data_IF_559234674453
#
_entry.id   IF_559234674453
#
_cell.length_a   1.000
_cell.length_b   1.000
_cell.length_c   1.000
_cell.angle_alpha   90.00
_cell.angle_beta   90.00
_cell.angle_gamma   90.00
#
_symmetry.space_group_name_H-M   'P 1'
#
loop_
_entity.id
_entity.type
_entity.pdbx_description
1 polymer ?
#
# COMPACT_ATOMS: atom_id res chain seq x y z
N UNK A 1 -50.78 17.39 35.64
CA UNK A 1 -50.95 18.35 35.68
C UNK A 1 -51.95 19.08 36.50
N UNK A 2 -53.49 18.65 36.46
CA UNK A 2 -54.33 18.97 36.93
C UNK A 2 -54.26 18.81 38.73
N UNK A 3 -53.60 17.67 39.09
CA UNK A 3 -53.81 17.32 40.96
C UNK A 3 -53.19 18.74 41.46
N UNK A 4 -51.59 19.11 41.40
CA UNK A 4 -51.51 20.10 41.36
C UNK A 4 -51.81 21.62 41.84
N UNK A 5 -52.51 21.93 40.62
CA UNK A 5 -53.72 22.86 40.88
C UNK A 5 -54.40 23.05 41.36
N UNK A 6 -54.87 22.02 41.45
CA UNK A 6 -56.73 21.71 42.49
C UNK A 6 -56.16 22.00 43.84
N UNK A 7 -54.59 20.97 44.38
CA UNK A 7 -54.00 20.94 45.56
C UNK A 7 -53.98 22.70 45.87
N UNK A 8 -53.63 23.53 44.86
CA UNK A 8 -52.80 25.02 45.02
C UNK A 8 -54.09 25.80 45.23
N UNK A 9 -55.05 25.53 44.64
CA UNK A 9 -56.65 26.26 44.75
C UNK A 9 -57.16 26.55 46.04
N UNK A 10 -56.89 24.89 46.53
CA UNK A 10 -57.79 24.66 47.99
C UNK A 10 -56.72 25.09 48.77
N UNK A 11 -55.51 25.27 48.64
CA UNK A 11 -54.67 26.33 50.05
C UNK A 11 -54.60 26.97 50.10
N UNK A 12 -54.84 28.37 48.73
CA UNK A 12 -55.24 29.51 48.65
C UNK A 12 -56.57 29.80 49.23
N UNK A 13 -57.57 29.26 49.13
CA UNK A 13 -58.69 28.81 49.64
C UNK A 13 -59.22 29.22 51.09
N UNK A 14 -58.26 27.95 51.98
CA UNK A 14 -58.37 27.80 53.34
C UNK A 14 -57.10 29.14 53.76
N UNK A 15 -56.22 29.25 53.06
CA UNK A 15 -55.91 30.61 53.26
C UNK A 15 -56.33 32.23 53.55
N UNK A 16 -57.11 32.12 52.69
CA UNK A 16 -57.92 33.33 51.90
C UNK A 16 -59.17 33.26 53.18
N UNK A 17 -60.06 31.75 53.62
CA UNK A 17 -60.96 31.78 54.96
C UNK A 17 -60.14 32.02 55.92
N UNK A 18 -59.02 31.67 56.63
CA UNK A 18 -58.32 31.94 57.70
C UNK A 18 -57.72 33.39 58.04
N UNK A 19 -57.31 34.24 56.75
CA UNK A 19 -57.08 35.77 56.96
C UNK A 19 -58.50 36.54 56.99
N UNK A 20 -59.28 35.94 56.25
CA UNK A 20 -61.05 36.57 56.75
C UNK A 20 -61.86 36.63 58.17
N UNK A 21 -60.88 35.08 58.66
CA UNK A 21 -60.98 35.00 60.31
C UNK A 21 -60.48 35.81 61.31
N UNK A 22 -59.44 35.67 60.88
CA UNK A 22 -58.09 36.44 61.61
C UNK A 22 -58.58 38.09 61.50
N UNK A 23 -59.29 38.62 60.13
CA UNK A 23 -59.72 40.18 60.47
C UNK A 23 -60.47 40.37 61.23
N UNK A 24 -61.84 39.20 60.74
CA UNK A 24 -62.77 39.59 62.30
C UNK A 24 -62.69 39.49 63.45
N UNK A 25 -61.65 38.69 63.96
CA UNK A 25 -61.43 39.03 65.61
C UNK A 25 -60.69 39.96 65.76
N UNK A 26 -59.51 40.46 65.20
CA UNK A 26 -59.19 41.75 65.46
C UNK A 26 -59.99 42.83 65.32
N UNK A 27 -60.89 43.05 64.46
CA UNK A 27 -62.02 43.65 64.55
C UNK A 27 -62.95 43.58 65.89
N UNK A 28 -63.38 42.74 66.18
CA UNK A 28 -64.16 42.21 67.47
C UNK A 28 -63.68 42.46 68.56
N UNK A 29 -61.98 42.55 68.61
CA UNK A 29 -61.26 42.60 69.37
C UNK A 29 -60.87 44.22 69.51
N UNK A 30 -60.63 45.00 69.17
CA UNK A 30 -60.45 46.47 68.81
C UNK A 30 -62.29 46.78 69.47
N UNK A 31 -63.22 46.38 68.92
CA UNK A 31 -64.53 46.71 69.44
C UNK A 31 -64.93 46.91 70.90
N UNK A 32 -64.49 45.53 71.38
CA UNK A 32 -64.20 45.02 72.83
C UNK A 32 -63.42 46.43 73.26
N UNK A 33 -62.44 46.48 72.96
CA UNK A 33 -61.37 47.54 73.79
C UNK A 33 -61.74 48.90 74.12
N UNK A 34 -62.69 49.27 73.03
CA UNK A 34 -62.96 50.52 72.98
C UNK A 34 -64.31 50.46 74.78
N UNK A 35 -65.33 49.52 74.06
CA UNK A 35 -66.12 48.99 75.08
C UNK A 35 -65.54 49.41 76.56
N UNK A 36 -64.63 48.09 76.94
CA UNK A 36 -64.06 48.24 78.31
C UNK A 36 -63.04 49.81 78.52
N UNK A 37 -63.39 50.37 77.59
CA UNK A 37 -62.16 51.82 77.86
C UNK A 37 -63.37 53.09 78.38
N UNK A 38 -64.79 52.37 77.59
CA UNK A 38 -65.71 53.52 78.31
C UNK A 38 -66.19 53.10 79.80
N UNK A 39 -66.41 51.89 79.76
CA UNK A 39 -66.46 51.23 80.99
C UNK A 39 -65.76 51.58 81.93
N UNK A 40 -64.78 51.14 82.08
CA UNK A 40 -63.48 51.99 82.78
C UNK A 40 -63.56 53.63 83.11
N UNK A 41 -63.80 54.40 81.33
CA UNK A 41 -63.95 55.79 82.17
C UNK A 41 -65.47 55.87 82.86
N UNK A 42 -66.72 55.32 82.96
CA UNK A 42 -67.44 55.15 83.56
C UNK A 42 -67.05 54.67 85.25
N UNK A 43 -66.25 53.28 85.19
CA UNK A 43 -66.24 53.13 86.64
C UNK A 43 -65.03 54.43 87.20
N UNK A 44 -63.80 54.88 86.58
CA UNK A 44 -63.82 56.10 87.43
C UNK A 44 -64.08 57.17 87.90
N UNK A 45 -65.47 57.55 87.01
CA UNK A 45 -66.33 58.43 87.21
C UNK A 45 -67.57 58.30 88.60
N UNK A 46 -68.28 56.92 88.24
CA UNK A 46 -68.27 56.54 89.58
C UNK A 46 -67.58 56.62 90.84
N UNK A 47 -66.57 56.20 90.40
CA UNK A 47 -65.22 56.16 92.09
C UNK A 47 -64.84 57.90 92.35
N UNK A 48 -64.87 58.56 91.22
CA UNK A 48 -65.11 59.94 92.02
C UNK A 48 -66.26 60.48 92.49
N UNK A 49 -66.83 59.94 91.91
CA UNK A 49 -68.45 60.41 92.53
C UNK A 49 -68.36 60.04 94.27
N UNK A 50 -68.13 58.87 94.24
CA UNK A 50 -67.98 58.13 95.45
C UNK A 50 -67.33 58.40 96.61
N UNK A 51 -65.92 58.69 95.95
CA UNK A 51 -64.84 60.08 96.87
C UNK A 51 -65.37 61.19 97.14
N UNK A 52 -65.80 62.22 96.53
CA UNK A 52 -66.40 63.07 96.55
C UNK A 52 -67.82 63.34 97.81
N UNK A 53 -68.60 61.86 97.87
CA UNK A 53 -69.81 61.67 98.55
C UNK A 53 -69.43 61.33 99.94
N UNK A 54 -68.09 60.33 99.91
CA UNK A 54 -67.20 60.28 101.41
C UNK A 54 -66.19 61.59 101.69
N UNK A 55 -66.07 62.25 101.33
CA UNK A 55 -66.09 63.69 101.46
C UNK A 55 -66.62 64.60 102.12
N UNK A 56 -67.55 64.62 101.47
CA UNK A 56 -68.73 65.65 101.92
C UNK A 56 -69.39 64.93 103.57
N UNK A 57 -69.75 63.45 103.33
CA UNK A 57 -69.80 63.03 104.85
C UNK A 57 -68.71 63.26 105.81
N UNK A 58 -67.28 63.14 105.46
CA UNK A 58 -66.43 63.06 106.68
C UNK A 58 -65.96 65.22 107.12
N UNK A 59 -66.92 65.76 106.39
CA UNK A 59 -67.01 67.43 106.71
C UNK A 59 -68.39 67.28 107.27
N UNK A 60 -69.33 66.93 107.51
CA UNK A 60 -70.64 66.72 108.33
C UNK A 60 -69.74 66.00 109.38
N UNK A 61 -69.44 64.83 109.22
CA UNK A 61 -68.91 64.59 110.63
C UNK A 61 -68.05 65.19 111.19
N UNK A 62 -67.14 65.83 110.65
CA UNK A 62 -66.53 67.37 111.37
C UNK A 62 -67.40 68.41 112.12
N UNK A 63 -67.97 68.97 111.07
CA UNK A 63 -68.78 69.96 111.87
C UNK A 63 -69.53 69.52 113.19
N UNK A 64 -69.72 68.36 112.80
CA UNK A 64 -71.12 67.68 113.83
C UNK A 64 -70.39 67.75 114.89
N UNK A 65 -69.17 66.99 115.07
CA UNK A 65 -67.43 67.00 116.48
C UNK A 65 -67.66 68.20 116.56
N UNK A 66 -67.19 69.51 115.62
CA UNK A 66 -67.45 70.74 116.51
C UNK A 66 -68.38 71.28 117.13
N UNK A 67 -69.73 70.69 116.80
CA UNK A 67 -71.10 71.23 117.58
C UNK A 67 -70.82 70.12 118.76
N UNK A 68 -70.59 69.16 118.97
CA UNK A 68 -70.42 68.27 120.11
C UNK A 68 -69.47 69.04 120.92
N UNK A 69 -68.51 69.07 120.48
CA UNK A 69 -67.29 69.57 121.14
C UNK A 69 -67.74 71.21 122.45
N UNK A 70 -68.48 71.79 121.32
CA UNK A 70 -69.09 73.15 121.97
C UNK A 70 -70.43 72.52 123.18
N UNK A 71 -70.90 71.22 122.33
CA UNK A 71 -72.27 70.58 123.60
C UNK A 71 -71.01 70.37 124.98
N UNK A 72 -70.25 69.68 124.52
CA UNK A 72 -69.46 68.83 125.70
C UNK A 72 -68.40 70.42 126.60
N UNK A 73 -68.39 71.34 126.01
CA UNK A 73 -67.47 72.61 126.39
C UNK A 73 -68.54 73.07 127.45
N UNK A 74 -69.43 73.35 126.84
CA UNK A 74 -70.58 73.79 128.24
C UNK A 74 -71.12 72.68 128.84
N UNK A 75 -71.37 71.35 128.57
CA UNK A 75 -71.47 70.67 129.82
C UNK A 75 -69.94 70.69 131.06
N UNK A 76 -69.22 70.79 129.93
CA UNK A 76 -67.70 71.01 131.48
C UNK A 76 -68.07 72.48 132.16
N UNK A 77 -68.46 73.10 131.24
CA UNK A 77 -68.23 74.91 132.37
C UNK A 77 -69.72 75.02 133.72
N UNK A 78 -70.38 73.64 132.96
CA UNK A 78 -71.61 73.41 134.23
C UNK A 78 -71.03 72.76 135.28
N UNK A 79 -70.28 71.68 134.80
CA UNK A 79 -70.24 70.68 136.02
C UNK A 79 -68.93 72.02 136.96
N UNK A 80 -68.32 72.80 136.35
CA UNK A 80 -67.70 73.33 137.26
C UNK A 80 -68.93 74.52 138.23
N UNK A 81 -69.69 74.97 137.50
CA UNK A 81 -70.98 75.89 137.93
C UNK A 81 -71.44 75.22 139.53
N UNK A 82 -71.81 73.74 139.08
CA UNK A 82 -72.33 72.94 140.31
C UNK A 82 -71.40 73.03 141.40
N UNK A 83 -69.89 72.86 141.33
CA UNK A 83 -69.04 72.94 142.21
C UNK A 83 -69.13 73.62 143.48
N UNK A 84 -69.70 75.14 143.33
CA UNK A 84 -70.21 76.22 144.30
C UNK A 84 -71.23 77.02 144.09
N UNK A 85 -72.38 76.25 145.06
CA UNK A 85 -73.54 76.11 145.27
C UNK A 85 -73.79 77.30 146.46
N UNK A 86 -74.13 78.11 146.57
CA UNK A 86 -74.57 78.92 148.14
C UNK A 86 -75.75 78.35 148.41
N UNK A 87 -76.16 78.44 149.43
CA UNK A 87 -77.29 78.54 150.16
C UNK A 87 -78.62 79.00 149.74
N UNK A 88 -79.05 78.50 148.50
CA UNK A 88 -80.59 79.51 147.73
C UNK A 88 -81.62 79.22 148.73
N UNK A 89 -82.26 80.25 148.45
CA UNK A 89 -83.80 80.27 149.58
C UNK A 89 -84.57 79.69 148.96
N UNK A 90 -85.44 79.11 149.63
CA UNK A 90 -87.02 78.44 149.42
C UNK A 90 -87.98 78.90 147.89
N UNK A 91 -87.83 80.08 147.76
CA UNK A 91 -88.87 80.62 147.40
C UNK A 91 -88.39 80.92 145.46
N UNK A 92 -87.11 80.42 145.29
CA UNK A 92 -86.71 79.77 143.95
C UNK A 92 -86.58 78.83 143.75
N UNK A 93 -86.72 78.11 144.60
CA UNK A 93 -86.43 76.33 144.19
C UNK A 93 -87.97 76.14 143.13
N UNK A 94 -89.01 76.50 143.26
CA UNK A 94 -89.61 75.81 141.86
C UNK A 94 -89.86 76.84 140.85
N UNK A 95 -88.92 77.49 140.33
CA UNK A 95 -88.49 78.34 139.40
C UNK A 95 -87.11 77.25 138.97
N UNK A 96 -86.09 77.19 139.59
CA UNK A 96 -85.19 76.13 139.24
C UNK A 96 -85.17 74.54 138.99
N UNK A 97 -86.35 74.16 139.22
CA UNK A 97 -87.16 73.07 138.94
C UNK A 97 -87.45 73.34 137.65
N UNK A 98 -88.52 73.90 137.01
CA UNK A 98 -89.02 74.20 136.30
C UNK A 98 -87.78 73.97 134.71
N UNK A 99 -86.95 75.26 134.82
CA UNK A 99 -86.23 75.47 134.00
C UNK A 99 -85.36 74.03 133.55
N UNK A 100 -85.27 73.51 134.93
CA UNK A 100 -84.21 72.10 134.75
C UNK A 100 -85.33 71.05 134.12
N UNK A 101 -86.41 71.16 134.26
CA UNK A 101 -87.12 70.24 133.65
C UNK A 101 -87.20 70.50 131.88
N UNK A 102 -87.82 71.78 131.94
CA UNK A 102 -87.67 71.90 129.66
C UNK A 102 -86.23 72.16 129.29
N UNK A 103 -85.37 72.29 130.22
CA UNK A 103 -83.80 71.38 129.82
C UNK A 103 -83.50 70.50 129.67
N UNK A 104 -84.09 69.62 130.51
CA UNK A 104 -84.27 67.83 130.17
C UNK A 104 -84.43 67.74 128.94
N UNK A 105 -85.97 68.02 128.79
CA UNK A 105 -86.47 68.04 127.91
C UNK A 105 -85.81 68.10 126.17
N UNK A 106 -84.61 69.05 126.04
CA UNK A 106 -84.24 69.84 125.24
C UNK A 106 -82.88 68.58 125.13
N UNK A 107 -81.98 68.58 126.26
CA UNK A 107 -80.80 67.72 126.64
C UNK A 107 -81.61 66.18 125.64
N UNK A 108 -82.99 65.71 126.10
CA UNK A 108 -83.00 64.00 125.87
C UNK A 108 -83.87 64.56 123.92
N UNK A 109 -84.27 65.34 123.85
CA UNK A 109 -84.43 65.84 122.12
C UNK A 109 -82.96 66.05 121.25
N UNK A 110 -81.80 66.46 122.42
CA UNK A 110 -80.45 66.45 121.48
C UNK A 110 -80.21 65.18 121.57
N UNK A 111 -80.17 64.24 122.69
CA UNK A 111 -79.60 62.60 122.35
C UNK A 111 -80.72 61.94 121.38
N UNK A 112 -81.77 62.10 120.86
CA UNK A 112 -82.44 61.44 120.55
C UNK A 112 -82.29 61.94 118.85
N UNK A 113 -82.02 63.21 118.72
CA UNK A 113 -81.31 63.56 117.49
C UNK A 113 -79.86 63.01 117.37
N UNK A 114 -79.32 63.33 118.12
CA UNK A 114 -77.92 62.49 118.35
C UNK A 114 -77.78 61.02 117.91
N UNK A 115 -78.84 60.16 117.92
CA UNK A 115 -79.13 58.60 118.27
C UNK A 115 -79.44 58.47 117.06
N UNK A 116 -80.60 59.28 116.22
CA UNK A 116 -81.16 59.05 115.06
C UNK A 116 -80.16 59.69 113.88
N UNK A 117 -79.38 60.31 113.85
CA UNK A 117 -78.35 60.71 113.44
C UNK A 117 -77.04 59.45 113.01
N UNK A 118 -76.52 59.17 114.34
CA UNK A 118 -75.78 57.94 114.53
C UNK A 118 -76.38 56.56 113.80
N UNK A 119 -77.15 56.72 113.45
CA UNK A 119 -78.06 55.02 113.23
C UNK A 119 -77.84 55.79 111.46
N UNK A 120 -78.46 57.05 111.37
CA UNK A 120 -78.31 57.65 109.65
C UNK A 120 -77.12 57.46 109.01
N UNK A 121 -76.06 57.95 109.76
CA UNK A 121 -74.49 57.93 109.70
C UNK A 121 -74.08 56.56 109.38
N UNK A 122 -74.17 55.57 110.06
CA UNK A 122 -74.19 54.03 110.04
C UNK A 122 -74.45 53.27 109.32
N UNK A 123 -75.91 53.69 108.85
CA UNK A 123 -76.23 53.21 107.50
C UNK A 123 -75.96 53.85 105.86
N UNK A 124 -75.30 54.65 106.27
CA UNK A 124 -74.87 55.43 104.82
C UNK A 124 -73.37 54.94 104.59
N UNK A 125 -72.44 55.07 106.11
CA UNK A 125 -70.80 53.91 106.18
C UNK A 125 -71.16 53.31 105.79
N UNK A 126 -72.10 51.69 106.34
CA UNK A 126 -72.13 50.63 105.67
C UNK A 126 -72.53 51.07 104.05
N UNK A 127 -73.50 51.29 103.58
CA UNK A 127 -73.43 51.66 102.11
C UNK A 127 -72.82 51.65 100.82
N UNK A 128 -71.56 52.70 101.77
CA UNK A 128 -70.09 52.68 101.07
C UNK A 128 -69.07 51.87 101.04
N UNK A 129 -69.79 51.32 101.92
CA UNK A 129 -68.62 49.97 102.59
C UNK A 129 -69.21 48.89 101.37
N UNK A 130 -70.23 48.74 101.51
CA UNK A 130 -70.86 47.33 100.82
C UNK A 130 -70.83 48.02 99.04
N UNK A 131 -70.62 49.29 98.67
CA UNK A 131 -70.17 49.66 97.17
C UNK A 131 -68.73 49.62 97.17
N UNK A 132 -68.41 50.28 98.06
CA UNK A 132 -66.11 49.93 97.84
C UNK A 132 -66.28 48.44 97.77
N UNK A 133 -66.64 47.65 98.49
CA UNK A 133 -66.37 45.98 98.31
C UNK A 133 -66.85 45.21 97.17
N UNK A 134 -68.25 46.15 96.81
CA UNK A 134 -69.01 45.53 95.17
C UNK A 134 -68.08 45.82 94.58
N UNK A 135 -66.98 47.18 94.04
CA UNK A 135 -66.64 47.43 93.52
C UNK A 135 -64.92 46.51 93.36
N UNK A 136 -64.21 46.67 94.62
CA UNK A 136 -63.35 45.97 94.40
C UNK A 136 -63.10 44.22 94.36
N UNK A 137 -64.77 44.02 93.80
CA UNK A 137 -64.92 42.58 93.48
C UNK A 137 -65.08 42.75 92.07
N UNK A 138 -65.73 43.43 91.58
CA UNK A 138 -65.68 44.05 89.89
C UNK A 138 -64.21 44.11 89.64
N UNK A 139 -63.18 44.68 90.20
CA UNK A 139 -62.00 44.51 89.58
C UNK A 139 -61.08 43.86 89.79
N UNK A 140 -61.35 42.95 90.68
CA UNK A 140 -60.69 41.56 90.88
C UNK A 140 -61.24 40.57 89.44
N UNK A 141 -62.76 40.86 89.49
CA UNK A 141 -63.03 39.62 88.00
C UNK A 141 -62.07 40.72 87.27
N UNK A 142 -62.48 42.07 86.72
CA UNK A 142 -61.94 42.49 85.34
C UNK A 142 -60.15 42.04 84.92
N UNK A 143 -59.36 42.08 86.37
CA UNK A 143 -57.91 41.90 86.15
C UNK A 143 -57.80 40.01 85.79
N UNK A 144 -58.56 39.64 86.36
CA UNK A 144 -59.19 38.26 86.12
C UNK A 144 -59.63 37.95 84.50
N UNK A 145 -60.12 38.62 84.00
CA UNK A 145 -60.63 38.58 82.68
C UNK A 145 -59.85 39.12 82.06
N UNK A 146 -58.52 40.08 81.95
CA UNK A 146 -57.19 40.76 81.38
C UNK A 146 -56.26 39.40 81.43
N UNK A 147 -56.03 38.96 82.57
CA UNK A 147 -55.18 38.01 82.74
C UNK A 147 -55.91 36.83 81.47
N UNK A 148 -56.44 36.44 81.69
CA UNK A 148 -56.97 35.25 80.42
C UNK A 148 -57.33 35.81 79.09
N UNK A 149 -57.47 37.16 78.63
CA UNK A 149 -57.33 37.98 77.40
C UNK A 149 -55.82 37.38 77.01
N UNK A 150 -54.70 37.89 77.74
CA UNK A 150 -53.43 37.90 77.61
C UNK A 150 -52.87 36.88 77.06
N UNK A 151 -53.10 35.65 78.42
CA UNK A 151 -53.17 34.28 78.40
C UNK A 151 -53.50 33.84 76.45
N UNK A 152 -54.26 34.51 76.22
CA UNK A 152 -54.85 33.98 74.72
C UNK A 152 -54.30 34.57 73.85
N UNK A 153 -53.99 35.58 74.04
CA UNK A 153 -53.07 36.61 73.36
C UNK A 153 -51.65 36.41 72.77
N UNK A 154 -51.03 35.54 74.19
CA UNK A 154 -49.90 34.53 74.18
C UNK A 154 -49.96 33.61 73.07
N UNK A 155 -50.83 32.83 73.18
CA UNK A 155 -51.11 31.38 72.36
C UNK A 155 -51.66 32.04 70.52
N UNK A 156 -52.31 33.08 70.32
CA UNK A 156 -52.22 33.69 69.25
C UNK A 156 -51.17 33.81 68.75
N UNK A 157 -50.11 34.40 69.45
CA UNK A 157 -48.95 34.91 68.78
C UNK A 157 -48.09 33.93 68.69
N UNK A 158 -47.87 32.77 69.41
CA UNK A 158 -47.38 31.66 69.03
C UNK A 158 -47.80 30.81 68.15
N UNK A 159 -49.39 30.70 67.67
CA UNK A 159 -49.39 30.03 66.39
C UNK A 159 -49.33 31.18 65.18
N UNK A 160 -49.13 32.53 65.21
CA UNK A 160 -49.16 33.28 64.27
C UNK A 160 -47.60 32.80 63.42
N UNK A 161 -46.63 33.11 64.81
CA UNK A 161 -45.18 32.47 64.56
C UNK A 161 -44.83 31.02 64.37
N UNK A 162 -45.72 30.15 64.06
CA UNK A 162 -45.39 29.09 63.83
C UNK A 162 -46.07 28.60 62.43
N UNK A 163 -47.03 29.51 62.20
CA UNK A 163 -47.75 29.34 60.62
C UNK A 163 -46.70 30.39 60.16
N UNK A 164 -45.86 31.38 60.01
CA UNK A 164 -44.86 32.35 59.81
C UNK A 164 -43.81 31.33 59.13
N UNK A 165 -43.31 30.35 60.38
CA UNK A 165 -42.44 30.06 60.21
C UNK A 165 -42.29 28.30 59.13
N UNK A 166 -43.66 27.84 59.27
CA UNK A 166 -43.76 27.11 58.36
C UNK A 166 -44.10 27.68 56.92
N UNK A 167 -44.82 29.04 56.18
CA UNK A 167 -44.82 29.78 55.28
C UNK A 167 -43.82 30.07 54.81
N UNK A 168 -42.49 30.17 55.66
CA UNK A 168 -41.48 30.19 55.22
C UNK A 168 -40.42 28.98 54.52
N UNK A 169 -40.51 27.84 55.16
CA UNK A 169 -40.23 26.58 55.18
C UNK A 169 -40.51 25.70 53.41
N UNK A 170 -42.35 25.96 53.45
CA UNK A 170 -42.73 26.22 52.10
C UNK A 170 -41.99 26.62 50.78
N UNK A 171 -42.08 28.32 51.64
CA UNK A 171 -40.84 29.20 50.74
C UNK A 171 -40.00 28.93 50.01
N UNK A 172 -39.20 27.53 51.03
CA UNK A 172 -37.55 27.85 50.54
C UNK A 172 -37.36 26.20 49.81
N UNK A 173 -38.92 25.72 50.39
CA UNK A 173 -39.24 24.38 49.16
C UNK A 173 -39.47 24.80 48.30
N UNK A 174 -40.74 25.52 47.83
CA UNK A 174 -40.66 26.93 46.40
C UNK A 174 -39.82 26.92 45.73
N UNK A 175 -38.65 27.48 46.24
CA UNK A 175 -37.30 27.83 45.74
C UNK A 175 -36.48 27.11 45.21
N UNK A 176 -36.20 25.77 45.87
CA UNK A 176 -35.55 24.57 45.25
C UNK A 176 -36.33 23.62 44.35
N UNK A 177 -37.17 23.48 44.20
CA UNK A 177 -38.33 22.62 42.99
C UNK A 177 -38.39 23.93 42.05
N UNK A 178 -38.45 25.16 42.40
CA UNK A 178 -38.14 26.00 40.92
C UNK A 178 -36.65 25.97 40.17
N UNK A 179 -35.57 25.79 41.35
CA UNK A 179 -34.05 25.50 40.90
C UNK A 179 -33.90 24.41 39.89
N UNK A 180 -34.45 23.54 40.70
CA UNK A 180 -34.79 21.87 39.85
C UNK A 180 -35.43 22.22 38.77
N UNK A 181 -36.21 22.70 38.29
CA UNK A 181 -37.40 22.84 37.19
C UNK A 181 -35.96 23.29 36.44
N UNK A 182 -35.82 24.75 36.54
CA UNK A 182 -34.66 25.20 35.28
C UNK A 182 -33.71 24.33 35.53
N UNK A 183 -32.83 23.70 36.17
CA UNK A 183 -31.60 23.06 35.37
C UNK A 183 -32.31 21.64 34.64
N UNK A 184 -33.84 21.15 35.07
CA UNK A 184 -34.23 19.78 34.13
C UNK A 184 -34.66 20.52 33.23
N UNK A 185 -35.28 21.39 33.11
CA UNK A 185 -35.34 22.34 31.83
C UNK A 185 -34.05 22.32 31.03
N UNK A 186 -33.08 23.47 31.13
CA UNK A 186 -31.56 23.19 30.84
C UNK A 186 -31.33 22.16 30.28
N UNK A 187 -31.30 20.87 30.86
CA UNK A 187 -31.19 19.53 30.59
C UNK A 187 -31.62 19.32 29.44
N UNK A 188 -33.00 19.23 29.62
CA UNK A 188 -34.13 19.14 28.01
C UNK A 188 -33.20 19.71 26.89
N UNK A 189 -33.08 20.88 27.22
CA UNK A 189 -32.79 21.44 26.08
C UNK A 189 -31.26 21.17 25.25
N UNK A 190 -30.64 20.94 26.51
CA UNK A 190 -29.18 20.13 25.96
C UNK A 190 -29.65 18.91 24.95
N UNK A 191 -30.12 18.08 25.60
CA UNK A 191 -30.62 16.93 25.25
C UNK A 191 -31.33 16.49 23.36
N UNK A 192 -32.45 18.27 23.96
CA UNK A 192 -33.25 18.16 22.29
C UNK A 192 -32.01 18.72 21.21
N UNK A 193 -30.81 19.24 21.51
CA UNK A 193 -29.99 20.20 21.04
C UNK A 193 -29.38 18.90 20.39
N UNK A 194 -28.34 18.20 21.14
CA UNK A 194 -28.00 17.01 20.69
C UNK A 194 -28.58 15.90 20.38
N UNK A 195 -29.97 15.57 20.33
CA UNK A 195 -30.75 14.48 19.56
C UNK A 195 -32.02 15.58 18.91
N UNK A 196 -31.41 16.62 18.47
CA UNK A 196 -31.75 17.20 17.53
C UNK A 196 -31.48 16.14 16.14
N UNK A 197 -31.90 15.85 15.81
CA UNK A 197 -31.90 14.86 14.41
C UNK A 197 -31.04 15.63 12.82
N UNK A 198 -31.38 16.81 12.81
CA UNK A 198 -30.08 17.74 12.59
C UNK A 198 -28.85 16.80 12.30
N UNK A 199 -28.37 17.64 13.64
CA UNK A 199 -26.44 17.20 13.52
C UNK A 199 -26.23 15.54 12.73
N UNK A 200 -27.18 14.88 13.71
CA UNK A 200 -26.80 13.31 13.51
C UNK A 200 -27.40 12.75 11.66
N UNK A 201 -28.33 13.77 11.58
CA UNK A 201 -28.68 13.64 9.70
C UNK A 201 -27.99 14.50 9.08
N UNK A 202 -27.25 15.28 9.36
CA UNK A 202 -26.33 15.94 8.33
C UNK A 202 -24.83 14.94 8.44
N UNK A 203 -24.53 14.50 9.54
CA UNK A 203 -23.17 13.43 9.38
C UNK A 203 -23.72 12.37 8.57
N UNK A 204 -25.34 12.21 8.47
CA UNK A 204 -25.79 10.57 7.97
C UNK A 204 -25.77 11.09 6.42
N UNK A 205 -26.30 12.15 6.31
CA UNK A 205 -26.20 12.88 4.61
C UNK A 205 -24.78 13.00 4.38
N UNK A 206 -23.90 13.15 4.86
CA UNK A 206 -22.38 13.59 4.55
C UNK A 206 -21.94 12.10 4.44
N UNK A 207 -21.76 10.99 5.08
CA UNK A 207 -21.51 9.52 5.01
C UNK A 207 -21.52 8.67 4.13
N UNK A 208 -23.44 9.41 3.87
CA UNK A 208 -23.81 8.73 2.43
C UNK A 208 -23.14 9.26 0.85
N UNK A 209 -23.30 10.72 1.01
CA UNK A 209 -22.67 11.26 -0.07
C UNK A 209 -21.05 10.63 0.02
N UNK A 210 -20.61 10.69 1.01
CA UNK A 210 -19.02 9.96 1.12
C UNK A 210 -19.02 8.64 0.22
N UNK A 211 -20.25 7.65 1.06
CA UNK A 211 -20.32 6.60 0.70
C UNK A 211 -20.01 6.34 -0.74
N UNK A 212 -21.26 7.30 -1.64
CA UNK A 212 -21.87 7.19 -2.74
C UNK A 212 -20.51 7.55 -3.95
N UNK A 213 -19.42 8.63 -3.79
CA UNK A 213 -18.46 8.59 -4.43
C UNK A 213 -17.61 7.79 -4.87
N UNK A 214 -17.15 6.97 -2.76
CA UNK A 214 -16.45 5.52 -2.86
C UNK A 214 -16.83 4.29 -3.87
N UNK A 215 -17.88 4.65 -3.71
CA UNK A 215 -19.05 3.21 -4.93
C UNK A 215 -18.24 3.96 -6.11
N UNK A 216 -18.89 5.58 -7.04
CA UNK A 216 -18.48 5.32 -8.00
C UNK A 216 -16.79 5.46 -8.22
N UNK A 217 -15.95 5.66 -7.91
CA UNK A 217 -14.53 5.52 -7.84
C UNK A 217 -14.36 3.83 -7.77
N UNK A 218 -15.20 2.80 -6.88
CA UNK A 218 -14.66 1.64 -7.35
C UNK A 218 -15.15 1.09 -8.52
N UNK A 219 -16.64 2.32 -9.31
CA UNK A 219 -16.54 1.64 -10.39
C UNK A 219 -16.04 1.91 -11.16
N UNK A 220 -15.27 3.04 -11.75
CA UNK A 220 -14.25 3.38 -12.39
C UNK A 220 -13.03 2.61 -12.39
N UNK A 221 -12.53 2.38 -11.44
CA UNK A 221 -11.11 1.30 -10.92
C UNK A 221 -11.82 -0.18 -11.53
N UNK A 222 -13.22 -0.20 -11.60
CA UNK A 222 -13.13 -1.97 -11.92
C UNK A 222 -13.36 -1.68 -13.60
N UNK A 223 -13.77 -0.96 -14.09
CA UNK A 223 -13.51 -0.53 -15.53
C UNK A 223 -12.16 -0.62 -15.88
N UNK A 224 -10.90 0.69 -15.57
CA UNK A 224 -9.84 0.09 -15.78
C UNK A 224 -9.01 -0.98 -15.68
N UNK A 225 -9.68 -2.01 -14.89
CA UNK A 225 -9.30 -3.12 -14.81
C UNK A 225 -9.47 -3.79 -15.23
N UNK A 226 -10.97 -3.93 -15.82
CA UNK A 226 -11.46 -4.97 -17.39
C UNK A 226 -10.53 -4.55 -18.57
N UNK A 227 -10.37 -2.59 -18.89
CA UNK A 227 -9.43 -2.25 -19.96
C UNK A 227 -8.34 -3.02 -19.83
N UNK A 228 -7.78 -3.13 -18.95
CA UNK A 228 -6.17 -3.64 -18.76
C UNK A 228 -5.96 -5.10 -19.31
N UNK A 229 -7.31 -5.57 -18.74
CA UNK A 229 -7.11 -7.35 -19.06
C UNK A 229 -7.43 -7.44 -19.87
N UNK A 230 -8.25 -6.58 -21.03
CA UNK A 230 -8.38 -6.89 -22.44
C UNK A 230 -7.16 -6.21 -22.83
N UNK A 231 -6.12 -5.54 -23.11
CA UNK A 231 -5.03 -5.39 -23.29
C UNK A 231 -4.10 -6.02 -22.95
N UNK A 232 -4.39 -6.74 -21.98
CA UNK A 232 -3.12 -8.11 -21.40
C UNK A 232 -3.49 -9.57 -22.61
N UNK A 233 -4.86 -9.71 -22.93
CA UNK A 233 -4.97 -10.40 -23.27
C UNK A 233 -4.92 -10.31 -25.65
N UNK A 234 -4.81 -9.11 -25.76
CA UNK A 234 -4.11 -8.89 -27.11
C UNK A 234 -2.70 -9.02 -27.04
N UNK A 235 -2.13 -8.20 -26.29
CA UNK A 235 -0.44 -8.75 -25.98
C UNK A 235 -0.53 -10.37 -26.06
N UNK A 236 -0.82 -10.91 -25.17
CA UNK A 236 -0.86 -12.56 -25.24
C UNK A 236 -0.82 -13.23 -26.75
N UNK A 237 -2.14 -12.36 -27.64
CA UNK A 237 -2.47 -13.50 -28.77
C UNK A 237 -1.44 -12.73 -29.49
N UNK A 238 -0.89 -11.61 -29.52
CA UNK A 238 0.04 -11.00 -30.64
C UNK A 238 1.34 -12.04 -30.29
N UNK A 239 1.48 -11.93 -28.73
CA UNK A 239 2.95 -12.83 -28.86
C UNK A 239 2.51 -14.55 -28.94
N UNK A 240 1.81 -14.73 -29.41
CA UNK A 240 1.20 -16.45 -29.88
C UNK A 240 1.63 -16.26 -31.10
N UNK A 241 1.04 -15.05 -31.96
CA UNK A 241 1.14 -14.86 -33.20
C UNK A 241 2.61 -14.86 -34.02
N UNK A 242 3.34 -14.10 -32.71
CA UNK A 242 4.59 -13.89 -33.21
C UNK A 242 5.68 -15.20 -33.01
N UNK A 243 5.00 -15.72 -32.18
CA UNK A 243 5.81 -17.34 -31.61
C UNK A 243 5.42 -18.17 -32.81
N UNK A 244 4.48 -18.02 -33.08
CA UNK A 244 4.10 -18.73 -34.72
C UNK A 244 4.97 -18.93 -35.71
N UNK A 245 4.86 -17.49 -35.83
CA UNK A 245 6.10 -16.63 -37.31
C UNK A 245 7.44 -16.90 -36.74
N UNK A 246 7.79 -17.10 -35.49
CA UNK A 246 8.95 -17.65 -35.37
C UNK A 246 9.59 -19.12 -35.64
N UNK A 247 8.77 -19.61 -35.63
CA UNK A 247 8.53 -20.95 -35.99
C UNK A 247 8.26 -21.50 -37.39
N UNK A 248 7.71 -21.26 -37.77
CA UNK A 248 7.67 -20.93 -39.05
C UNK A 248 8.44 -20.71 -40.51
N UNK A 249 9.09 -19.54 -39.68
CA UNK A 249 10.17 -19.14 -40.15
C UNK A 249 11.87 -19.65 -39.70
N UNK A 250 11.84 -20.56 -38.51
CA UNK A 250 12.82 -21.72 -38.56
C UNK A 250 12.48 -23.03 -39.02
N UNK A 251 11.65 -23.18 -39.54
CA UNK A 251 11.28 -24.45 -40.25
C UNK A 251 11.37 -24.32 -41.99
N UNK A 252 11.65 -22.75 -42.34
CA UNK A 252 11.99 -22.18 -43.44
C UNK A 252 13.57 -22.33 -44.08
N UNK A 253 14.43 -22.07 -42.38
CA UNK A 253 15.58 -22.14 -42.33
C UNK A 253 16.12 -23.46 -42.36
N UNK A 254 15.56 -24.28 -41.93
CA UNK A 254 16.18 -25.29 -41.92
C UNK A 254 15.88 -26.60 -43.21
N UNK A 255 14.60 -25.90 -44.16
CA UNK A 255 14.36 -25.95 -45.15
C UNK A 255 15.40 -26.09 -46.51
N UNK A 256 15.82 -24.48 -46.57
CA UNK A 256 16.75 -23.85 -46.74
C UNK A 256 18.24 -24.46 -46.60
N UNK A 257 18.93 -24.61 -45.89
CA UNK A 257 19.75 -25.49 -45.23
C UNK A 257 20.00 -27.30 -45.73
N UNK A 258 18.97 -27.52 -45.93
CA UNK A 258 18.83 -28.71 -46.76
C UNK A 258 18.89 -28.81 -47.89
N UNK A 259 18.37 -27.55 -48.73
CA UNK A 259 18.22 -27.06 -50.06
C UNK A 259 19.69 -26.99 -50.01
N UNK A 260 20.67 -26.17 -49.53
CA UNK A 260 21.83 -25.67 -49.74
C UNK A 260 22.92 -26.88 -49.82
N UNK A 261 22.53 -27.81 -48.47
CA UNK A 261 23.37 -29.19 -48.19
C UNK A 261 23.04 -30.18 -49.93
N UNK A 262 21.76 -30.32 -50.51
CA UNK A 262 22.03 -30.98 -51.88
C UNK A 262 22.70 -30.57 -52.30
N UNK A 263 22.92 -29.04 -52.75
CA UNK A 263 23.52 -27.91 -54.29
C UNK A 263 24.72 -28.28 -53.85
N UNK A 264 25.50 -28.30 -52.39
CA UNK A 264 27.06 -28.64 -52.38
C UNK A 264 26.87 -30.24 -52.89
N UNK A 265 26.44 -31.26 -52.23
CA UNK A 265 26.64 -32.47 -52.51
C UNK A 265 26.66 -32.47 -54.55
N UNK A 266 25.52 -32.18 -55.12
CA UNK A 266 25.49 -32.39 -56.24
C UNK A 266 26.82 -31.37 -56.86
N UNK A 267 27.33 -29.93 -56.19
CA UNK A 267 28.71 -29.43 -56.74
C UNK A 267 29.84 -30.42 -56.15
N UNK A 268 29.82 -31.46 -55.45
CA UNK A 268 30.76 -32.07 -55.11
C UNK A 268 30.49 -32.93 -56.07
N UNK A 269 29.72 -33.62 -56.52
CA UNK A 269 29.79 -34.80 -57.50
C UNK A 269 30.24 -34.40 -58.71
N UNK A 270 29.10 -33.18 -59.50
CA UNK A 270 30.04 -32.61 -60.59
C UNK A 270 31.66 -32.52 -60.32
N UNK A 271 32.24 -31.97 -59.76
CA UNK A 271 33.33 -31.76 -59.64
C UNK A 271 34.54 -33.23 -59.65
N UNK A 272 33.80 -33.99 -59.32
CA UNK A 272 34.34 -35.81 -59.10
C UNK A 272 34.37 -35.98 -60.83
N UNK A 273 32.37 -35.60 -61.22
CA UNK A 273 32.62 -35.80 -62.48
C UNK A 273 33.85 -35.07 -63.82
N UNK A 274 34.02 -34.01 -62.99
CA UNK A 274 35.20 -33.26 -63.89
C UNK A 274 36.30 -33.91 -63.78
N UNK A 275 36.98 -34.42 -62.95
CA UNK A 275 37.99 -35.28 -62.32
C UNK A 275 38.33 -36.36 -63.17
N UNK A 276 36.88 -37.42 -63.39
CA UNK A 276 37.04 -38.36 -64.40
C UNK A 276 37.20 -37.83 -65.70
N UNK A 277 36.52 -36.60 -66.45
CA UNK A 277 37.15 -36.07 -67.76
C UNK A 277 38.75 -35.76 -67.42
N UNK A 278 38.52 -35.43 -66.90
CA UNK A 278 40.10 -34.70 -67.12
C UNK A 278 41.05 -36.38 -67.07
N UNK A 279 41.03 -36.70 -66.26
CA UNK A 279 41.52 -38.26 -66.25
C UNK A 279 41.81 -39.03 -67.57
N UNK A 280 40.31 -39.41 -68.34
CA UNK A 280 40.08 -40.08 -69.14
C UNK A 280 40.99 -38.68 -70.50
N UNK A 281 40.90 -37.26 -70.40
CA UNK A 281 41.62 -36.56 -71.30
C UNK A 281 42.71 -37.41 -71.01
N UNK A 282 43.52 -36.96 -70.01
CA UNK A 282 45.24 -37.94 -69.61
C UNK A 282 45.44 -38.95 -69.91
N UNK A 283 44.52 -39.77 -70.16
CA UNK A 283 44.54 -41.02 -70.72
C UNK A 283 44.52 -40.86 -72.41
N UNK A 284 43.54 -40.14 -73.15
CA UNK A 284 43.82 -40.22 -74.13
C UNK A 284 44.87 -39.65 -74.68
N UNK A 285 45.39 -38.48 -74.01
CA UNK A 285 46.56 -37.85 -74.46
C UNK A 285 47.38 -39.04 -74.36
N UNK A 286 47.96 -40.09 -73.20
CA UNK A 286 48.70 -40.97 -73.31
C UNK A 286 48.44 -41.68 -74.80
N UNK A 287 47.38 -42.54 -74.43
CA UNK A 287 47.10 -42.96 -76.17
C UNK A 287 47.31 -42.62 -77.27
N UNK A 288 46.87 -41.49 -77.47
CA UNK A 288 47.90 -40.31 -79.18
C UNK A 288 49.83 -40.77 -78.81
N UNK A 289 50.04 -40.29 -77.39
CA UNK A 289 51.57 -40.49 -77.55
C UNK A 289 52.08 -42.16 -77.63
N UNK A 290 51.59 -43.23 -77.35
CA UNK A 290 51.70 -44.57 -77.76
C UNK A 290 51.30 -45.01 -79.07
N UNK A 291 50.23 -44.00 -79.99
CA UNK A 291 50.38 -44.48 -81.10
C UNK A 291 51.31 -43.45 -81.78
N UNK A 292 51.55 -42.60 -81.69
CA UNK A 292 53.07 -41.71 -82.32
C UNK A 292 53.72 -42.85 -82.03
N UNK A 293 54.54 -42.92 -80.84
CA UNK A 293 55.69 -43.91 -80.66
C UNK A 293 55.30 -45.27 -81.39
N UNK A 294 54.06 -45.61 -81.36
CA UNK A 294 53.93 -47.20 -82.62
C UNK A 294 53.94 -46.95 -83.97
N UNK A 295 53.90 -45.53 -84.24
CA UNK A 295 54.21 -45.42 -85.66
C UNK A 295 55.36 -45.20 -86.07
N UNK A 296 56.21 -44.51 -85.08
CA UNK A 296 57.77 -43.94 -84.97
C UNK A 296 58.76 -45.65 -84.90
N UNK A 297 58.23 -46.47 -84.32
CA UNK A 297 58.51 -47.60 -84.67
C UNK A 297 58.37 -48.20 -85.60
N UNK A 298 57.18 -48.25 -86.34
CA UNK A 298 56.88 -48.69 -87.60
C UNK A 298 57.38 -48.45 -88.99
N UNK A 299 58.03 -46.99 -88.83
CA UNK A 299 58.81 -46.48 -89.53
C UNK A 299 60.50 -46.75 -89.55
N UNK A 300 60.89 -46.95 -88.28
CA UNK A 300 62.45 -47.36 -87.95
C UNK A 300 62.23 -48.92 -88.29
N UNK A 301 61.35 -49.79 -88.08
CA UNK A 301 61.64 -50.96 -88.52
C UNK A 301 61.40 -51.09 -90.31
N UNK A 302 60.41 -50.53 -90.92
CA UNK A 302 60.34 -50.33 -92.46
C UNK A 302 62.17 -49.63 -93.17
N UNK A 303 62.57 -48.89 -92.47
CA UNK A 303 63.71 -48.62 -92.25
C UNK A 303 64.62 -49.69 -92.51
N UNK A 304 64.55 -50.25 -91.43
CA UNK A 304 65.36 -51.75 -91.43
C UNK A 304 65.91 -52.53 -92.07
N UNK A 305 64.47 -53.11 -93.02
CA UNK A 305 63.74 -54.05 -93.90
C UNK A 305 64.79 -53.60 -95.44
N UNK A 306 65.30 -52.48 -95.81
CA UNK A 306 66.11 -52.98 -96.94
C UNK A 306 67.91 -52.69 -96.36
N UNK A 307 67.99 -52.63 -95.21
CA UNK A 307 69.32 -52.88 -94.78
C UNK A 307 69.44 -54.39 -94.61
N UNK A 308 68.24 -55.27 -93.82
CA UNK A 308 67.97 -56.55 -93.79
C UNK A 308 68.23 -57.28 -95.11
N UNK A 309 67.30 -56.31 -96.27
CA UNK A 309 67.41 -57.36 -97.77
C UNK A 309 68.66 -57.06 -98.43
N UNK A 310 69.61 -56.32 -97.86
CA UNK A 310 70.67 -56.01 -98.66
C UNK A 310 71.91 -56.95 -98.16
N UNK A 311 71.62 -56.84 -96.87
CA UNK A 311 72.96 -58.36 -96.26
C UNK A 311 72.55 -59.74 -96.54
N UNK A 312 71.36 -59.37 -96.66
CA UNK A 312 70.99 -61.57 -97.37
C UNK A 312 70.93 -61.29 -98.80
N UNK A 313 71.67 -60.66 -99.45
CA UNK A 313 71.96 -60.60 -100.72
C UNK A 313 73.21 -60.34 -101.08
N UNK A 314 74.48 -60.02 -99.94
CA UNK A 314 75.40 -60.01 -99.96
C UNK A 314 76.24 -61.41 -99.26
N UNK A 315 75.53 -61.73 -98.45
CA UNK A 315 75.13 -63.40 -98.12
C UNK A 315 75.21 -64.47 -98.66
N UNK A 316 74.01 -64.36 -99.64
CA UNK A 316 73.61 -65.20 -100.91
C UNK A 316 75.09 -64.80 -101.95
N UNK A 317 75.61 -63.79 -102.33
CA UNK A 317 76.38 -63.77 -103.26
C UNK A 317 78.09 -64.41 -102.49
N UNK A 318 78.07 -64.30 -101.29
CA UNK A 318 79.16 -65.28 -100.69
C UNK A 318 78.76 -66.43 -100.31
N UNK A 319 77.65 -66.55 -100.24
CA UNK A 319 77.99 -68.38 -100.54
C UNK A 319 77.86 -69.38 -101.90
N UNK A 320 77.42 -68.34 -102.85
CA UNK A 320 77.31 -68.98 -104.19
C UNK A 320 79.12 -68.81 -104.38
N UNK A 321 79.73 -67.53 -104.17
CA UNK A 321 81.37 -67.90 -104.18
C UNK A 321 82.06 -68.97 -103.39
N UNK A 322 81.38 -69.37 -101.98
CA UNK A 322 81.71 -70.23 -101.35
C UNK A 322 81.53 -71.96 -101.94
N UNK A 323 80.50 -71.97 -102.57
CA UNK A 323 80.45 -72.94 -103.65
C UNK A 323 81.34 -73.05 -104.58
N UNK A 324 81.14 -72.00 -104.96
CA UNK A 324 81.79 -72.03 -106.43
C UNK A 324 83.57 -72.50 -106.31
N UNK A 325 83.54 -72.37 -104.88
CA UNK A 325 85.07 -72.27 -104.50
C UNK A 325 85.54 -73.87 -103.82
N UNK A 326 84.58 -74.57 -103.68
CA UNK A 326 83.99 -76.03 -102.88
C UNK A 326 84.03 -77.09 -104.06
N UNK A 327 83.18 -76.28 -105.35
CA UNK A 327 83.28 -77.50 -106.75
C UNK A 327 84.23 -77.27 -107.86
N UNK A 328 85.34 -76.27 -107.38
CA UNK A 328 86.05 -75.78 -108.71
C UNK A 328 87.44 -76.81 -108.86
N UNK A 329 87.19 -78.19 -109.97
CA UNK A 329 88.42 -79.22 -110.07
C UNK A 329 89.94 -78.19 -109.51
N UNK A 330 90.15 -77.01 -109.80
CA UNK A 330 91.19 -76.65 -109.39
C UNK A 330 91.14 -74.93 -108.86
N UNK A 331 92.33 -74.22 -108.88
CA UNK A 331 92.69 -73.28 -108.54
C UNK A 331 91.95 -71.91 -109.38
N UNK A 332 92.52 -72.58 -110.93
CA UNK A 332 92.79 -72.00 -111.88
C UNK A 332 91.18 -71.54 -112.66
N UNK A 333 90.01 -72.63 -112.22
CA UNK A 333 88.74 -72.82 -112.87
C UNK A 333 87.09 -71.76 -112.04
N UNK A 334 88.37 -71.53 -110.64
CA UNK A 334 88.10 -71.03 -109.73
C UNK A 334 88.31 -69.67 -110.02
N UNK A 335 89.03 -69.14 -110.16
CA UNK A 335 89.42 -68.12 -110.04
C UNK A 335 88.95 -67.34 -111.25
N UNK A 336 88.78 -68.12 -112.76
CA UNK A 336 88.08 -67.94 -114.04
C UNK A 336 86.78 -67.72 -113.85
N UNK A 337 86.15 -68.87 -113.21
CA UNK A 337 84.45 -68.71 -112.64
C UNK A 337 84.30 -67.11 -111.82
N UNK A 338 85.10 -67.06 -111.06
CA UNK A 338 84.96 -65.77 -109.89
C UNK A 338 84.71 -64.59 -110.51
N UNK A 339 85.64 -64.17 -111.64
CA UNK A 339 85.86 -62.92 -112.28
C UNK A 339 85.46 -63.06 -113.24
N UNK A 340 84.35 -63.94 -114.15
CA UNK A 340 83.15 -64.22 -114.84
C UNK A 340 82.07 -63.65 -114.41
N UNK A 341 81.98 -64.28 -113.08
CA UNK A 341 80.63 -64.05 -112.05
C UNK A 341 80.54 -62.11 -111.70
N UNK A 342 81.85 -62.22 -111.17
CA UNK A 342 81.88 -60.39 -110.70
C UNK A 342 81.66 -59.77 -112.05
N UNK A 343 82.27 -60.22 -112.96
CA UNK A 343 82.76 -58.76 -114.34
C UNK A 343 80.82 -58.99 -114.45
N UNK A 344 80.01 -59.88 -115.04
CA UNK A 344 78.50 -59.95 -114.94
C UNK A 344 77.88 -59.31 -114.02
N UNK A 345 77.93 -59.47 -112.20
CA UNK A 345 77.07 -59.00 -111.28
C UNK A 345 77.89 -57.21 -111.08
N UNK A 346 78.93 -56.83 -111.60
CA UNK A 346 79.67 -55.65 -111.84
C UNK A 346 79.15 -54.69 -112.95
N UNK A 347 78.42 -55.20 -114.24
CA UNK A 347 78.18 -55.43 -115.21
C UNK A 347 79.51 -54.24 -116.32
N UNK A 348 80.82 -55.25 -115.74
CA UNK A 348 82.10 -54.59 -116.12
C UNK A 348 82.46 -54.96 -117.71
N UNK A 349 83.18 -54.55 -118.39
CA UNK A 349 83.36 -55.29 -119.57
C UNK A 349 84.77 -55.55 -119.76
N UNK A 350 85.08 -55.74 -118.56
CA UNK A 350 87.02 -56.17 -118.14
C UNK A 350 86.92 -56.21 -116.78
N UNK A 351 86.74 -57.51 -116.25
CA UNK A 351 87.15 -57.66 -114.90
C UNK A 351 88.28 -59.07 -115.31
N UNK A 352 89.84 -58.07 -114.12
CA UNK A 352 90.54 -59.29 -114.04
C UNK A 352 91.36 -59.47 -112.84
N UNK A 353 91.39 -61.19 -112.37
CA UNK A 353 92.41 -61.20 -111.47
C UNK A 353 93.84 -61.60 -111.84
N UNK A 354 94.74 -61.49 -110.78
CA UNK A 354 95.84 -61.54 -110.83
C UNK A 354 96.36 -62.24 -109.73
N UNK A 355 96.87 -63.27 -110.11
CA UNK A 355 97.45 -64.20 -108.93
C UNK A 355 98.83 -63.65 -108.37
N UNK A 356 99.18 -63.81 -107.45
CA UNK A 356 100.54 -63.63 -106.45
C UNK A 356 100.96 -65.06 -106.50
N UNK A 357 102.33 -65.17 -107.05
CA UNK A 357 102.97 -66.14 -107.15
C UNK A 357 104.35 -65.79 -106.34
N UNK A 358 103.90 -66.48 -105.11
CA UNK A 358 105.11 -66.19 -103.92
C UNK A 358 106.39 -67.07 -104.55
N UNK A 359 106.88 -68.29 -105.17
CA UNK A 359 108.20 -68.44 -105.68
C UNK A 359 108.98 -67.47 -106.74
N UNK A 360 107.76 -66.52 -107.31
CA UNK A 360 108.55 -65.79 -108.10
C UNK A 360 108.20 -63.98 -107.64
N UNK A 361 107.84 -64.19 -106.44
CA UNK A 361 107.47 -62.55 -106.10
C UNK A 361 106.61 -61.29 -106.86
N UNK A 362 105.81 -62.10 -107.56
CA UNK A 362 105.27 -61.03 -108.54
C UNK A 362 103.71 -61.53 -108.75
N UNK A 363 102.69 -60.56 -109.54
CA UNK A 363 102.03 -60.91 -109.99
C UNK A 363 101.58 -61.09 -111.24
N UNK A 364 101.20 -62.60 -111.25
CA UNK A 364 100.89 -63.43 -112.56
C UNK A 364 99.07 -63.31 -112.94
N UNK A 365 98.90 -63.06 -114.03
CA UNK A 365 97.85 -62.63 -114.89
C UNK A 365 97.05 -64.33 -114.36
N UNK A 366 96.23 -64.25 -114.06
CA UNK A 366 95.16 -65.60 -113.48
C UNK A 366 93.84 -65.74 -113.91
N UNK A 367 93.10 -64.90 -114.60
CA UNK A 367 92.00 -64.94 -115.06
C UNK A 367 91.10 -63.47 -115.62
N UNK A 368 90.71 -63.46 -116.46
CA UNK A 368 90.25 -62.11 -116.77
C UNK A 368 88.84 -62.96 -117.59
N UNK A 369 87.53 -61.77 -117.20
CA UNK A 369 86.66 -61.25 -118.00
C UNK A 369 86.58 -60.29 -118.91
N UNK A 370 85.53 -61.08 -120.21
CA UNK A 370 85.13 -60.07 -121.50
C UNK A 370 86.44 -60.74 -122.43
N UNK A 371 86.42 -59.39 -123.51
CA UNK A 371 87.53 -59.63 -124.57
C UNK A 371 88.56 -60.21 -124.37
N UNK A 372 89.14 -59.99 -123.25
CA UNK A 372 91.00 -60.81 -122.68
C UNK A 372 90.49 -62.02 -121.84
N UNK A 373 89.53 -62.63 -121.65
CA UNK A 373 89.88 -63.99 -120.87
C UNK A 373 90.49 -64.98 -121.44
N UNK A 374 90.66 -64.98 -122.77
CA UNK A 374 91.81 -66.36 -123.76
C UNK A 374 93.16 -65.79 -123.18
N UNK A 375 93.16 -64.36 -123.61
CA UNK A 375 94.42 -63.83 -123.55
C UNK A 375 95.12 -63.47 -122.86
N UNK A 376 94.88 -62.73 -121.44
CA UNK A 376 95.32 -62.55 -120.69
C UNK A 376 95.92 -63.29 -119.72
N UNK A 377 95.47 -64.34 -119.42
CA UNK A 377 96.83 -65.30 -118.61
C UNK A 377 98.07 -65.67 -119.54
N UNK A 378 98.15 -65.66 -120.85
CA UNK A 378 99.59 -65.59 -121.29
C UNK A 378 100.35 -64.26 -121.64
N UNK A 379 99.51 -63.34 -121.00
CA UNK A 379 100.73 -62.19 -121.31
C UNK A 379 101.55 -62.01 -120.33
N UNK A 380 102.79 -62.01 -121.10
CA UNK A 380 103.84 -62.37 -120.35
C UNK A 380 104.03 -60.75 -119.42
N UNK A 381 103.97 -60.59 -118.63
CA UNK A 381 103.84 -59.28 -117.71
C UNK A 381 105.35 -58.79 -117.55
N UNK A 382 105.56 -57.80 -118.34
CA UNK A 382 107.30 -57.08 -118.38
C UNK A 382 107.33 -56.86 -116.73
N UNK A 383 108.88 -57.03 -116.26
CA UNK A 383 109.07 -56.92 -115.00
C UNK A 383 109.28 -55.18 -114.16
N UNK A 384 108.77 -54.35 -115.42
CA UNK A 384 108.69 -53.07 -115.11
C UNK A 384 107.31 -52.37 -114.36
N UNK A 385 106.16 -52.89 -114.89
CA UNK A 385 104.88 -52.31 -115.17
C UNK A 385 104.11 -52.25 -113.87
N UNK A 386 104.15 -53.20 -112.49
CA UNK A 386 103.76 -53.50 -111.77
C UNK A 386 105.25 -53.61 -110.03
N UNK A 387 105.56 -52.40 -110.41
CA UNK A 387 105.92 -52.39 -108.49
C UNK A 387 104.88 -52.33 -107.66
N UNK A 388 104.54 -53.30 -107.56
CA UNK A 388 103.01 -53.44 -105.87
C UNK A 388 103.57 -54.00 -104.87
N UNK A 389 105.31 -54.21 -105.08
CA UNK A 389 106.26 -54.53 -103.98
C UNK A 389 105.68 -53.22 -102.65
N UNK A 390 105.38 -52.56 -102.39
CA UNK A 390 104.84 -51.77 -101.01
C UNK A 390 103.43 -51.43 -100.80
N UNK A 391 102.29 -51.31 -100.95
CA UNK A 391 101.19 -50.84 -100.66
C UNK A 391 100.30 -51.79 -100.56
N UNK A 392 100.03 -53.33 -100.73
CA UNK A 392 98.94 -54.42 -100.79
C UNK A 392 98.96 -55.39 -99.90
N UNK A 393 100.33 -55.72 -99.52
CA UNK A 393 101.01 -56.82 -98.79
C UNK A 393 100.01 -57.12 -97.11
N UNK A 394 99.86 -55.77 -97.03
CA UNK A 394 99.45 -55.47 -95.45
C UNK A 394 98.42 -55.03 -94.80
N UNK A 395 97.33 -54.26 -95.85
CA UNK A 395 95.89 -54.09 -95.28
C UNK A 395 95.14 -55.02 -95.94
N UNK A 396 94.36 -55.74 -94.97
CA UNK A 396 93.51 -56.87 -95.32
C UNK A 396 91.82 -56.00 -96.05
N UNK A 397 92.20 -54.92 -96.72
CA UNK A 397 91.02 -54.09 -97.48
C UNK A 397 90.85 -54.19 -98.91
N UNK A 398 90.18 -53.91 -99.61
CA UNK A 398 90.06 -54.17 -100.94
C UNK A 398 90.33 -52.14 -101.18
N UNK A 399 90.78 -51.85 -102.43
CA UNK A 399 90.99 -50.69 -103.16
C UNK A 399 90.25 -50.32 -103.83
N UNK A 400 89.65 -49.35 -104.13
CA UNK A 400 88.86 -48.93 -105.10
C UNK A 400 90.11 -47.64 -105.56
N UNK A 401 90.09 -47.92 -107.11
CA UNK A 401 90.37 -46.60 -107.60
C UNK A 401 90.24 -46.09 -108.51
N UNK A 402 89.95 -44.80 -108.92
CA UNK A 402 88.96 -44.45 -109.50
C UNK A 402 89.47 -44.69 -110.89
N UNK A 403 89.32 -45.43 -112.37
CA UNK A 403 89.92 -45.28 -113.33
C UNK A 403 90.13 -46.55 -114.04
N UNK A 404 89.23 -47.20 -114.08
CA UNK A 404 89.09 -48.35 -115.47
C UNK A 404 89.52 -49.98 -115.14
N UNK A 405 90.50 -50.01 -113.77
CA UNK A 405 90.41 -51.23 -113.31
C UNK A 405 90.76 -51.50 -111.51
N UNK A 406 89.38 -52.75 -111.51
CA UNK A 406 89.08 -52.92 -110.00
C UNK A 406 89.93 -54.14 -109.47
N UNK A 407 91.17 -54.26 -108.77
CA UNK A 407 92.06 -55.22 -108.58
C UNK A 407 90.99 -55.98 -107.44
N UNK A 408 90.76 -57.03 -107.31
CA UNK A 408 89.75 -57.72 -105.92
C UNK A 408 91.30 -58.30 -105.90
N UNK A 409 91.71 -57.99 -104.08
CA UNK A 409 92.90 -58.96 -103.36
C UNK A 409 91.76 -60.27 -102.82
N UNK A 410 91.51 -61.42 -103.23
CA UNK A 410 90.99 -62.41 -102.16
C UNK A 410 91.99 -62.81 -101.62
N UNK A 411 92.01 -63.01 -100.17
CA UNK A 411 93.25 -63.56 -99.55
C UNK A 411 92.90 -64.92 -99.83
N UNK A 412 93.36 -65.95 -100.25
CA UNK A 412 92.87 -67.39 -100.12
C UNK A 412 94.30 -68.31 -99.23
N UNK A 413 93.70 -67.87 -97.87
CA UNK A 413 94.32 -68.29 -97.43
C UNK A 413 94.03 -69.81 -96.70
N UNK A 414 95.02 -70.55 -97.42
CA UNK A 414 94.38 -72.34 -97.47
C UNK A 414 95.41 -72.22 -96.06
N UNK A 415 94.66 -72.10 -94.92
CA UNK A 415 95.08 -72.56 -93.83
C UNK A 415 94.07 -73.40 -93.00
N UNK A 416 93.58 -74.46 -92.54
CA UNK A 416 92.88 -75.07 -92.14
C UNK A 416 92.15 -74.79 -90.87
N UNK A 417 91.12 -75.14 -90.83
CA UNK A 417 90.32 -75.30 -90.05
C UNK A 417 91.00 -75.31 -88.54
N UNK A 418 90.56 -74.03 -87.77
CA UNK A 418 90.33 -74.05 -86.08
C UNK A 418 89.09 -72.84 -85.33
N UNK A 419 88.14 -73.29 -85.24
CA UNK A 419 87.17 -72.87 -84.34
C UNK A 419 86.95 -71.57 -84.12
N UNK A 420 85.86 -71.14 -83.74
CA UNK A 420 85.27 -70.05 -82.62
C UNK A 420 85.16 -68.82 -82.93
N UNK A 421 84.26 -68.24 -82.89
CA UNK A 421 82.74 -69.00 -82.58
C UNK A 421 82.80 -68.54 -81.22
N UNK A 422 82.23 -66.91 -81.08
CA UNK A 422 82.19 -66.46 -79.50
C UNK A 422 80.87 -65.35 -79.89
N UNK A 423 79.88 -65.57 -78.85
CA UNK A 423 78.89 -64.78 -78.81
C UNK A 423 78.77 -63.14 -79.04
#
# INVERSE_FOLDING_TARGET
>A
MSTLAQDKAALLEKHSALFEQVKRFVGEQKQREKELGSELVALKARSAEVEGQVQEHLHDIQAMVGELGVVNSIMEQRAGLVGEAPTVRPEYAEALSEALGVRTEYEQSLLEQLRDWAVHAAGRAQRLVDQVTSMAAGDGAFEHELAMDRTREQDWLLQITNLRDHVARLGAQIGDLQSRERELRAYIGVLERSASEQELTGEVEHLRAYVAALETQAADLRQQDEALRAELATWQQNARALADEQAALQERLTELDGQLQSQRNLERDLRSQVGAFHEMAGAQQRAEQLQQALDAARERLSALEPHIRLGNADLFTLNSLARLALDAPSARVLLESAVQQAGEQLGADGCYALRWSEADQRLVPAAAYGLYSNTFPALPFAQRELNLEVALLFAGHALFVDGGFATLSLPLVVQGIKQGLLL
#
